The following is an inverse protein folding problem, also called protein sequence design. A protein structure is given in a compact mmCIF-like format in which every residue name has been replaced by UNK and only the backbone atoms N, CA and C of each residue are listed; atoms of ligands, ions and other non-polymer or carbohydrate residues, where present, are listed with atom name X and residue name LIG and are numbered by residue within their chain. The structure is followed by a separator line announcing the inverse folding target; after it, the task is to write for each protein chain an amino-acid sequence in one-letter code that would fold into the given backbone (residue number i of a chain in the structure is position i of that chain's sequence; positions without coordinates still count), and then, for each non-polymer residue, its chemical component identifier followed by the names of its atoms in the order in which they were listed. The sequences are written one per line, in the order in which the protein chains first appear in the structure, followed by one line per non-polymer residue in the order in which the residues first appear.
data_IF_632932717794
#
_entry.id   IF_632932717794
#
_cell.length_a   1.000
_cell.length_b   1.000
_cell.length_c   1.000
_cell.angle_alpha   90.00
_cell.angle_beta   90.00
_cell.angle_gamma   90.00
#
_symmetry.space_group_name_H-M   'P 1'
#
loop_
_entity.id
_entity.type
_entity.pdbx_description
1 polymer ?
#
# COMPACT_ATOMS: atom_id res chain seq x y z
N UNK A 1 -23.73 -33.38 -22.66
CA UNK A 1 -25.32 -32.83 -22.92
C UNK A 1 -25.82 -33.17 -21.58
N UNK A 2 -26.40 -32.42 -20.61
CA UNK A 2 -27.49 -32.35 -20.26
C UNK A 2 -28.22 -30.88 -20.01
N UNK A 3 -28.99 -30.48 -20.55
CA UNK A 3 -29.38 -29.11 -20.21
C UNK A 3 -30.71 -29.10 -19.13
N UNK A 4 -30.64 -28.11 -18.78
CA UNK A 4 -31.58 -27.63 -16.96
C UNK A 4 -31.50 -26.74 -16.39
N UNK A 5 -31.57 -25.18 -16.88
CA UNK A 5 -32.15 -24.35 -15.86
C UNK A 5 -33.63 -24.57 -15.30
N UNK A 6 -33.54 -24.21 -14.25
CA UNK A 6 -34.71 -24.26 -13.65
C UNK A 6 -35.56 -22.79 -13.16
N UNK A 7 -36.18 -22.14 -12.68
CA UNK A 7 -36.79 -20.96 -13.24
C UNK A 7 -36.53 -19.81 -12.26
N UNK A 8 -36.75 -18.56 -12.43
CA UNK A 8 -36.74 -17.24 -11.39
C UNK A 8 -38.55 -17.33 -11.24
N UNK A 9 -39.18 -17.15 -10.07
CA UNK A 9 -40.46 -16.82 -9.67
C UNK A 9 -40.76 -15.79 -9.46
N UNK A 10 -41.34 -14.80 -10.03
CA UNK A 10 -42.39 -14.30 -9.56
C UNK A 10 -42.54 -13.08 -8.56
N UNK A 11 -42.67 -11.88 -8.89
CA UNK A 11 -43.38 -10.97 -8.29
C UNK A 11 -44.56 -11.06 -7.59
N UNK A 12 -44.75 -10.85 -6.28
CA UNK A 12 -45.84 -10.14 -6.12
C UNK A 12 -46.97 -10.06 -4.51
N UNK A 13 -46.05 -8.46 -3.63
CA UNK A 13 -47.42 -8.15 -3.35
C UNK A 13 -47.20 -6.82 -2.40
N UNK A 14 -47.84 -5.98 -3.23
CA UNK A 14 -48.24 -4.61 -1.95
C UNK A 14 -49.21 -4.62 -0.78
N UNK A 15 -49.04 -3.74 -0.14
CA UNK A 15 -50.05 -3.00 0.99
C UNK A 15 -49.64 -2.57 2.38
N UNK A 16 -49.21 -1.83 2.50
CA UNK A 16 -50.42 -0.76 2.92
C UNK A 16 -50.12 0.78 3.68
N UNK A 17 -50.88 1.71 2.86
CA UNK A 17 -50.83 3.18 3.14
C UNK A 17 -52.04 3.19 4.80
N UNK A 18 -51.61 4.91 5.98
CA UNK A 18 -52.66 5.15 6.15
C UNK A 18 -52.23 6.57 5.88
N UNK A 19 -53.41 7.52 4.75
CA UNK A 19 -53.48 8.58 4.67
C UNK A 19 -54.10 9.51 6.36
N UNK A 20 -53.87 10.38 7.10
CA UNK A 20 -54.48 11.86 6.76
C UNK A 20 -53.93 12.95 7.67
N UNK A 21 -53.66 14.12 7.41
CA UNK A 21 -54.76 15.16 7.47
C UNK A 21 -54.37 16.13 6.87
N UNK A 22 -54.20 17.15 5.72
CA UNK A 22 -55.56 18.65 5.91
C UNK A 22 -55.55 19.11 6.98
N UNK A 23 -55.21 20.06 7.05
CA UNK A 23 -54.94 21.62 6.52
C UNK A 23 -54.56 22.79 5.74
N UNK A 24 -54.53 23.67 4.96
CA UNK A 24 -54.11 24.84 4.10
C UNK A 24 -54.84 26.20 5.12
N UNK A 25 -54.35 27.61 5.12
CA UNK A 25 -54.00 28.03 3.55
C UNK A 25 -53.35 29.58 4.35
N UNK A 26 -52.06 30.01 3.33
CA UNK A 26 -51.98 31.38 3.04
C UNK A 26 -50.95 32.00 3.58
N UNK A 27 -49.88 31.88 2.70
CA UNK A 27 -49.69 33.91 2.68
C UNK A 27 -48.67 34.09 1.39
N UNK A 28 -48.92 34.93 0.49
CA UNK A 28 -48.68 35.00 -1.22
C UNK A 28 -47.88 36.30 -0.73
N UNK A 29 -46.40 36.22 -0.77
CA UNK A 29 -45.84 37.07 -1.12
C UNK A 29 -44.14 36.59 -1.55
N UNK A 30 -43.89 37.30 -3.11
CA UNK A 30 -42.58 37.85 -3.96
C UNK A 30 -41.42 36.75 -3.49
N UNK A 31 -41.72 36.09 -5.19
CA UNK A 31 -40.73 36.70 -6.37
C UNK A 31 -39.11 37.16 -5.93
N UNK A 32 -38.04 35.86 -5.95
CA UNK A 32 -37.19 36.43 -5.89
C UNK A 32 -36.37 34.82 -6.48
N UNK A 33 -36.62 34.56 -8.07
CA UNK A 33 -35.67 33.96 -8.80
C UNK A 33 -34.29 34.34 -8.59
N UNK A 34 -33.45 33.61 -8.13
CA UNK A 34 -31.87 33.32 -7.92
C UNK A 34 -31.70 32.17 -7.04
N UNK A 35 -31.08 31.30 -7.15
CA UNK A 35 -30.09 30.33 -6.36
C UNK A 35 -31.39 29.14 -5.95
N UNK A 36 -31.18 28.02 -7.43
CA UNK A 36 -31.69 26.82 -7.16
C UNK A 36 -30.96 26.04 -7.71
N UNK A 37 -29.49 26.35 -8.08
CA UNK A 37 -28.85 25.42 -8.24
C UNK A 37 -27.79 24.70 -7.22
N UNK A 38 -28.03 24.75 -6.09
CA UNK A 38 -27.27 24.05 -4.81
C UNK A 38 -27.57 23.24 -4.27
N UNK A 39 -28.97 22.27 -4.82
CA UNK A 39 -29.75 21.44 -3.74
C UNK A 39 -29.69 20.12 -5.07
N UNK A 40 -28.82 19.50 -5.86
CA UNK A 40 -28.75 18.38 -6.29
C UNK A 40 -27.54 17.70 -6.40
N UNK A 41 -26.42 17.88 -5.59
CA UNK A 41 -25.25 17.07 -5.62
C UNK A 41 -25.38 16.42 -4.54
N UNK A 42 -26.08 15.92 -3.59
CA UNK A 42 -26.61 14.98 -3.11
C UNK A 42 -27.13 13.62 -2.69
N UNK A 43 -26.17 12.81 -3.57
CA UNK A 43 -27.01 11.25 -3.84
C UNK A 43 -25.87 10.30 -4.38
N UNK A 44 -24.11 11.02 -4.83
CA UNK A 44 -23.31 10.25 -5.44
C UNK A 44 -22.39 9.79 -4.14
N UNK A 45 -22.81 9.68 -2.68
CA UNK A 45 -21.80 8.97 -1.91
C UNK A 45 -22.26 7.21 -1.91
N UNK A 46 -22.19 6.73 -3.15
CA UNK A 46 -21.38 5.03 -3.37
C UNK A 46 -20.29 4.78 -2.55
N UNK A 47 -20.57 4.33 -1.31
CA UNK A 47 -19.52 3.45 -0.53
C UNK A 47 -18.56 2.89 -1.45
N UNK A 48 -17.60 3.23 -2.38
CA UNK A 48 -16.78 2.36 -3.12
C UNK A 48 -16.10 1.35 -1.76
N UNK A 49 -16.63 -0.02 -2.32
CA UNK A 49 -16.06 -0.97 -1.00
C UNK A 49 -14.64 -0.96 -1.07
N UNK A 50 -14.00 -0.49 -0.34
CA UNK A 50 -12.71 -0.32 0.13
C UNK A 50 -11.85 -1.45 -0.46
N UNK A 51 -10.60 -0.84 -1.58
CA UNK A 51 -9.92 -1.85 -1.80
C UNK A 51 -9.67 -3.38 -1.25
N UNK A 52 -9.44 -4.54 -1.80
CA UNK A 52 -8.86 -5.77 -1.54
C UNK A 52 -7.64 -5.67 -1.69
N UNK A 53 -7.14 -5.11 -0.14
CA UNK A 53 -5.44 -4.93 0.19
C UNK A 53 -5.29 -6.14 0.67
N UNK A 54 -4.95 -6.98 -0.29
CA UNK A 54 -3.64 -7.91 0.34
C UNK A 54 -3.20 -7.42 0.96
N UNK A 55 -2.48 -8.32 2.19
CA UNK A 55 -1.76 -7.76 3.45
C UNK A 55 -0.17 -8.10 2.48
N UNK A 56 0.46 -7.42 2.16
CA UNK A 56 1.76 -7.46 1.79
C UNK A 56 2.65 -8.21 2.34
N UNK A 57 2.83 -9.89 1.48
CA UNK A 57 4.15 -10.53 2.57
C UNK A 57 5.12 -10.97 1.76
N UNK A 58 6.45 -10.84 2.81
CA UNK A 58 7.72 -11.22 2.19
C UNK A 58 8.08 -12.27 2.71
N UNK A 59 9.31 -13.45 2.64
CA UNK A 59 9.74 -14.46 2.42
C UNK A 59 10.69 -13.98 3.38
N UNK A 60 10.65 -14.30 4.95
CA UNK A 60 11.91 -14.59 5.79
C UNK A 60 13.28 -14.72 5.25
N UNK A 61 14.44 -14.35 4.85
CA UNK A 61 15.50 -14.62 4.37
C UNK A 61 16.78 -15.65 5.07
N UNK A 62 16.11 -15.89 5.94
CA UNK A 62 16.67 -17.06 7.25
C UNK A 62 16.33 -18.20 7.26
N UNK A 63 14.81 -18.14 6.89
CA UNK A 63 14.07 -19.70 6.83
C UNK A 63 13.19 -19.94 5.55
N UNK A 64 13.27 -18.82 5.35
CA UNK A 64 11.97 -18.89 3.94
C UNK A 64 10.61 -18.56 4.59
N UNK A 65 10.41 -18.49 6.07
CA UNK A 65 8.76 -18.48 5.99
C UNK A 65 7.94 -17.43 5.33
N UNK A 66 6.73 -17.21 5.19
CA UNK A 66 6.29 -15.69 4.41
C UNK A 66 5.64 -15.09 5.59
N UNK A 67 5.99 -14.05 5.59
CA UNK A 67 5.49 -13.45 7.01
C UNK A 67 4.69 -12.24 6.48
N UNK A 68 3.53 -11.58 6.71
CA UNK A 68 2.92 -10.44 6.87
C UNK A 68 3.80 -8.91 7.18
N UNK A 69 4.05 -8.25 6.24
CA UNK A 69 4.31 -6.95 6.23
C UNK A 69 3.52 -5.86 6.80
N UNK A 70 3.31 -5.89 8.23
CA UNK A 70 2.33 -5.20 9.19
C UNK A 70 3.68 -4.79 10.71
N UNK A 71 3.05 -3.64 10.90
CA UNK A 71 3.52 -3.04 12.12
C UNK A 71 3.94 -3.55 13.19
N UNK A 72 3.30 -4.69 13.48
CA UNK A 72 3.00 -5.81 14.34
C UNK A 72 4.48 -6.61 14.61
N UNK A 73 4.75 -6.77 13.47
CA UNK A 73 6.22 -7.20 13.57
C UNK A 73 7.54 -6.67 13.81
N UNK A 74 7.92 -6.36 14.89
CA UNK A 74 8.94 -5.53 14.88
C UNK A 74 10.48 -5.44 13.80
N UNK A 75 10.33 -6.98 13.45
CA UNK A 75 11.85 -7.91 12.68
C UNK A 75 11.56 -7.54 11.81
N UNK A 76 10.76 -7.01 11.20
CA UNK A 76 10.56 -6.84 9.33
C UNK A 76 11.70 -6.74 8.72
N UNK A 77 12.27 -8.04 7.68
CA UNK A 77 11.54 -8.73 7.12
C UNK A 77 11.91 -10.08 7.73
N UNK A 78 12.42 -10.48 8.69
CA UNK A 78 12.43 -11.59 9.64
C UNK A 78 11.01 -11.71 10.03
N UNK A 79 10.42 -13.15 10.17
CA UNK A 79 9.67 -13.91 11.24
C UNK A 79 9.74 -13.75 12.78
N UNK A 80 11.02 -13.03 13.07
CA UNK A 80 10.94 -13.52 14.64
C UNK A 80 12.76 -12.67 14.44
N UNK A 81 12.67 -12.04 15.61
CA UNK A 81 13.90 -11.87 16.52
C UNK A 81 15.03 -12.66 16.28
N UNK A 82 14.80 -14.50 16.42
CA UNK A 82 15.56 -14.93 16.61
C UNK A 82 16.27 -15.24 14.77
N UNK A 83 15.44 -15.20 14.06
CA UNK A 83 16.29 -15.48 12.66
C UNK A 83 16.64 -14.16 11.97
N UNK A 84 16.77 -12.54 12.48
CA UNK A 84 17.27 -11.49 12.15
C UNK A 84 18.90 -11.67 12.82
N UNK A 85 19.01 -12.50 14.20
CA UNK A 85 20.36 -12.40 15.06
C UNK A 85 21.13 -13.07 14.65
N UNK A 86 20.81 -14.56 13.89
CA UNK A 86 20.93 -15.50 13.36
C UNK A 86 21.90 -15.21 11.29
N UNK A 87 20.93 -14.01 10.97
CA UNK A 87 21.52 -13.30 9.97
C UNK A 87 22.39 -12.31 10.13
N UNK A 88 22.45 -12.16 11.09
CA UNK A 88 23.58 -10.56 11.73
C UNK A 88 25.07 -11.42 12.25
N UNK A 89 24.40 -12.90 12.31
CA UNK A 89 25.84 -13.68 12.94
C UNK A 89 26.14 -14.28 12.14
N UNK A 90 25.77 -14.78 10.30
CA UNK A 90 26.51 -15.08 9.13
C UNK A 90 27.11 -14.21 8.46
N UNK A 91 26.86 -12.55 8.65
CA UNK A 91 27.73 -11.67 8.60
C UNK A 91 28.78 -11.44 9.16
N UNK A 92 28.55 -11.43 10.33
CA UNK A 92 29.98 -11.36 11.37
C UNK A 92 30.40 -12.45 11.19
N UNK A 93 30.30 -14.00 10.80
CA UNK A 93 30.58 -14.83 10.75
C UNK A 93 31.31 -15.27 9.07
N UNK A 94 31.75 -13.74 7.90
CA UNK A 94 31.75 -14.01 6.66
C UNK A 94 31.22 -14.95 5.72
N UNK A 95 30.44 -16.02 6.32
CA UNK A 95 29.61 -17.12 6.09
C UNK A 95 28.74 -16.31 4.88
N UNK A 96 28.07 -14.91 5.33
CA UNK A 96 27.70 -14.50 3.97
C UNK A 96 28.63 -13.24 3.68
N UNK A 97 28.96 -13.63 2.46
CA UNK A 97 30.09 -12.51 1.88
C UNK A 97 29.24 -12.15 -0.06
N UNK A 98 30.02 -11.19 -0.19
CA UNK A 98 29.62 -10.74 -1.58
C UNK A 98 30.62 -10.70 -2.29
N UNK A 99 30.99 -11.87 -3.44
CA UNK A 99 32.12 -11.84 -3.84
C UNK A 99 32.99 -10.39 -4.88
N UNK A 100 33.69 -10.69 -4.68
CA UNK A 100 34.28 -9.31 -5.34
C UNK A 100 35.85 -9.60 -5.68
N UNK A 101 36.72 -8.40 -6.30
CA UNK A 101 38.25 -8.68 -6.40
C UNK A 101 38.67 -8.74 -5.42
N UNK A 102 39.94 -9.47 -4.68
CA UNK A 102 40.47 -9.02 -3.16
C UNK A 102 40.89 -7.81 -3.19
N UNK A 103 40.07 -7.99 -1.46
CA UNK A 103 40.65 -6.29 -1.09
C UNK A 103 42.35 -5.64 -1.62
N UNK A 104 42.71 -4.75 -1.82
CA UNK A 104 43.84 -4.10 -1.98
C UNK A 104 44.21 -3.49 -0.63
N UNK A 105 45.69 -3.99 -0.32
CA UNK A 105 46.61 -4.03 0.84
C UNK A 105 46.55 -2.41 0.81
N UNK A 106 46.55 -1.73 2.46
CA UNK A 106 47.04 -0.46 2.88
C UNK A 106 47.90 0.29 1.88
N UNK A 107 49.15 -0.26 1.61
CA UNK A 107 50.12 0.01 1.18
C UNK A 107 50.24 0.10 -0.52
N UNK A 108 49.57 -0.57 -1.06
CA UNK A 108 48.79 -0.80 -2.34
C UNK A 108 48.12 0.81 -2.56
N UNK A 109 47.00 0.67 -1.55
CA UNK A 109 46.23 2.15 -1.93
C UNK A 109 46.60 3.71 -1.48
N UNK A 110 47.83 3.47 -0.61
CA UNK A 110 48.73 4.52 -0.59
C UNK A 110 49.63 4.88 -1.55
N UNK A 111 50.22 4.07 -2.19
CA UNK A 111 51.03 4.30 -3.22
C UNK A 111 50.37 4.72 -4.71
N UNK A 112 48.90 4.36 -4.73
CA UNK A 112 48.22 5.15 -5.61
C UNK A 112 47.64 6.38 -5.37
N UNK A 113 46.92 6.60 -3.91
CA UNK A 113 47.27 8.05 -3.81
C UNK A 113 47.85 8.98 -4.06
N UNK A 114 49.03 8.91 -3.57
CA UNK A 114 50.50 9.75 -3.98
C UNK A 114 50.79 9.79 -5.26
N UNK A 115 50.31 8.64 -6.06
CA UNK A 115 50.62 8.71 -7.58
C UNK A 115 49.54 9.72 -8.06
N UNK A 116 48.31 9.52 -7.84
CA UNK A 116 47.26 10.66 -8.26
C UNK A 116 48.09 12.36 -7.81
N UNK A 117 48.55 12.57 -6.71
CA UNK A 117 48.48 13.45 -6.31
C UNK A 117 49.81 14.29 -7.07
N UNK A 118 50.41 13.49 -7.41
CA UNK A 118 52.07 13.81 -8.43
C UNK A 118 51.21 13.92 -9.73
N UNK A 119 50.40 13.22 -10.38
CA UNK A 119 49.63 13.29 -11.35
C UNK A 119 49.13 14.71 -11.62
N UNK A 120 47.94 15.19 -10.64
CA UNK A 120 47.39 16.56 -10.28
C UNK A 120 48.12 17.76 -10.81
N UNK A 121 49.61 17.27 -9.22
CA UNK A 121 50.37 18.61 -9.33
C UNK A 121 51.14 18.73 -10.77
N UNK A 122 51.56 17.85 -11.81
CA UNK A 122 52.12 18.14 -13.14
C UNK A 122 50.83 18.57 -14.03
N UNK A 123 49.75 18.45 -13.64
CA UNK A 123 48.67 18.66 -14.26
C UNK A 123 47.99 20.81 -14.82
N UNK A 124 48.61 20.80 -13.43
CA UNK A 124 48.18 22.40 -13.09
C UNK A 124 49.21 23.33 -14.27
N UNK A 125 48.75 24.18 -14.88
CA UNK A 125 49.36 25.23 -16.09
C UNK A 125 49.88 26.40 -15.58
#
# INVERSE_FOLDING_TARGET
MKAGVPPVSLCDKASAKPRSDIDAPGCSTFRTRLSAYFFTIESHKKRLPMSQDKPLQVACPTCHTKVNWSSANPDRPFCSHRCKLIDLGAWASESHRIPGEQAMDETAIDEMVLQLERQNAQSTP
#
